data_IF_253358889271
#
_entry.id   IF_253358889271
#
_cell.length_a   1.000
_cell.length_b   1.000
_cell.length_c   1.000
_cell.angle_alpha   90.00
_cell.angle_beta   90.00
_cell.angle_gamma   90.00
#
_symmetry.space_group_name_H-M   'P 1'
#
loop_
_entity.id
_entity.type
_entity.pdbx_description
1 polymer ?
#
# COMPACT_ATOMS: atom_id res chain seq x y z
N UNK A 1 -11.95 12.09 26.67
CA UNK A 1 -12.70 11.13 25.92
C UNK A 1 -11.59 9.84 25.04
N UNK A 2 -11.75 9.06 25.49
CA UNK A 2 -10.45 8.32 25.01
C UNK A 2 -11.22 8.02 23.35
N UNK A 3 -9.90 7.90 22.52
CA UNK A 3 -10.00 7.64 21.08
C UNK A 3 -10.79 6.24 21.20
N UNK A 4 -11.58 5.83 20.89
CA UNK A 4 -11.41 4.18 20.63
C UNK A 4 -11.00 3.49 19.30
N UNK A 5 -10.71 4.45 18.60
CA UNK A 5 -10.01 3.63 17.29
C UNK A 5 -8.01 3.37 17.76
N UNK A 6 -8.09 4.14 18.50
CA UNK A 6 -7.05 3.89 19.55
C UNK A 6 -6.42 2.96 20.37
N UNK A 7 -7.45 2.26 20.88
CA UNK A 7 -7.39 1.09 21.59
C UNK A 7 -7.59 -0.46 21.19
N UNK A 8 -6.25 -0.54 20.16
CA UNK A 8 -5.71 -1.90 19.81
C UNK A 8 -5.29 -2.37 20.73
N UNK A 9 -5.30 -3.47 21.05
CA UNK A 9 -4.51 -5.14 21.44
C UNK A 9 -2.90 -5.03 20.74
N UNK A 10 -2.22 -5.52 21.17
CA UNK A 10 -0.70 -5.48 21.13
C UNK A 10 -0.83 -6.43 19.91
N UNK A 11 -1.87 -7.69 19.57
CA UNK A 11 -2.15 -8.83 18.91
C UNK A 11 -2.76 -8.20 17.72
N UNK A 12 -3.81 -7.05 17.73
CA UNK A 12 -4.09 -6.46 16.74
C UNK A 12 -3.22 -5.48 16.02
N UNK A 13 -2.67 -5.03 16.68
CA UNK A 13 -1.36 -3.78 15.86
C UNK A 13 -0.26 -4.83 15.40
N UNK A 14 0.25 -6.18 16.04
CA UNK A 14 0.72 -6.84 15.29
C UNK A 14 0.25 -7.29 13.89
N UNK A 15 -0.73 -7.73 13.80
CA UNK A 15 -1.50 -8.45 12.95
C UNK A 15 -1.87 -7.07 11.29
N UNK A 16 -2.02 -5.74 11.91
CA UNK A 16 -2.05 -4.76 11.02
C UNK A 16 -0.71 -4.79 10.56
N UNK A 17 0.11 -4.07 11.37
CA UNK A 17 1.88 -3.93 10.80
C UNK A 17 2.29 -5.16 9.96
N UNK A 18 1.58 -6.55 10.17
CA UNK A 18 2.31 -7.18 9.46
C UNK A 18 1.82 -7.84 8.57
N UNK A 19 0.42 -7.66 7.81
CA UNK A 19 -0.38 -7.39 6.79
C UNK A 19 -0.23 -6.15 5.78
N UNK A 20 -0.01 -4.74 6.32
CA UNK A 20 1.11 -3.24 5.99
C UNK A 20 2.48 -3.86 5.35
N UNK A 21 3.17 -4.63 6.01
CA UNK A 21 4.42 -4.64 5.68
C UNK A 21 4.38 -5.96 4.13
N UNK A 22 2.89 -6.66 4.27
CA UNK A 22 2.92 -7.76 3.29
C UNK A 22 2.23 -6.95 2.18
N UNK A 23 1.60 -5.84 2.12
CA UNK A 23 0.88 -4.81 0.98
C UNK A 23 2.17 -4.52 0.74
N UNK A 24 3.10 -3.50 0.70
CA UNK A 24 3.68 -2.83 0.68
C UNK A 24 4.70 -3.59 0.07
N UNK A 25 5.22 -4.95 0.46
CA UNK A 25 6.04 -5.59 0.00
C UNK A 25 5.72 -6.16 -1.79
N UNK A 26 4.25 -6.64 -1.55
CA UNK A 26 3.74 -6.77 -3.24
C UNK A 26 3.76 -5.88 -3.90
N UNK A 27 3.08 -4.51 -3.43
CA UNK A 27 3.08 -2.96 -4.01
C UNK A 27 4.88 -3.03 -4.99
N UNK A 28 6.04 -3.57 -3.72
CA UNK A 28 7.03 -2.64 -4.54
C UNK A 28 7.84 -3.92 -5.47
N UNK A 29 7.33 -4.98 -5.12
CA UNK A 29 7.80 -6.02 -6.19
C UNK A 29 7.00 -6.06 -7.60
N UNK A 30 5.82 -5.20 -7.53
CA UNK A 30 4.94 -5.14 -8.75
C UNK A 30 5.44 -3.97 -9.69
N UNK A 31 5.83 -2.90 -9.01
CA UNK A 31 6.19 -1.77 -9.25
C UNK A 31 7.70 -1.94 -10.03
N UNK A 32 8.57 -3.00 -9.26
CA UNK A 32 10.08 -3.11 -9.97
C UNK A 32 9.80 -4.30 -10.79
N UNK A 33 8.67 -4.85 -10.98
CA UNK A 33 8.39 -5.41 -12.23
C UNK A 33 8.49 -5.24 -13.15
N UNK A 34 7.54 -3.76 -13.00
CA UNK A 34 7.23 -2.98 -13.95
C UNK A 34 7.69 -1.76 -14.81
N UNK A 35 9.40 -1.56 -14.27
CA UNK A 35 10.22 -0.89 -14.36
C UNK A 35 11.26 -1.30 -15.73
N UNK A 36 11.20 -0.34 -16.67
CA UNK A 36 11.74 -0.51 -17.75
C UNK A 36 11.03 -1.19 -18.78
N UNK A 37 9.60 -1.23 -18.45
CA UNK A 37 8.16 -1.35 -19.59
C UNK A 37 7.97 -0.30 -19.89
N UNK A 38 7.40 -0.28 -21.07
CA UNK A 38 6.65 1.20 -21.65
C UNK A 38 5.16 0.73 -21.10
N UNK A 39 4.90 1.95 -20.56
CA UNK A 39 4.12 1.92 -19.96
C UNK A 39 3.26 3.19 -21.07
N UNK A 40 1.97 3.05 -20.70
CA UNK A 40 1.34 3.82 -21.57
C UNK A 40 1.00 5.40 -20.91
N UNK A 41 0.37 6.32 -20.72
CA UNK A 41 -0.26 7.41 -19.61
C UNK A 41 -0.87 7.08 -18.83
N UNK A 42 -1.84 6.63 -18.78
CA UNK A 42 -2.90 5.94 -17.89
C UNK A 42 -2.11 5.08 -16.98
N UNK A 43 -1.37 3.73 -17.21
CA UNK A 43 -0.44 2.90 -16.98
C UNK A 43 0.66 3.73 -15.76
N UNK A 44 0.98 4.81 -16.79
CA UNK A 44 2.12 5.50 -15.95
C UNK A 44 1.83 6.57 -14.63
N UNK A 45 0.16 7.01 -14.43
CA UNK A 45 -0.06 7.89 -13.94
C UNK A 45 -0.62 6.45 -12.51
N UNK A 46 -0.99 5.98 -12.98
CA UNK A 46 -1.34 4.17 -11.98
C UNK A 46 -0.23 4.20 -11.00
N UNK A 47 0.63 4.13 -12.17
CA UNK A 47 2.14 3.64 -11.27
C UNK A 47 2.42 4.69 -10.46
N UNK A 48 2.47 5.70 -10.52
CA UNK A 48 2.85 7.10 -9.75
C UNK A 48 2.05 6.87 -8.27
N UNK A 49 0.27 6.63 -8.69
CA UNK A 49 -0.57 7.07 -7.81
C UNK A 49 -0.06 5.67 -6.86
N UNK A 50 0.47 4.45 -7.26
CA UNK A 50 0.99 3.15 -6.09
C UNK A 50 1.95 3.51 -4.94
N UNK A 51 3.00 4.59 -5.85
CA UNK A 51 3.90 4.63 -5.58
C UNK A 51 3.52 5.99 -3.89
N UNK A 52 2.31 6.79 -4.52
CA UNK A 52 1.69 7.96 -3.58
C UNK A 52 0.79 7.05 -2.47
N UNK A 53 0.23 5.99 -2.67
CA UNK A 53 -0.30 4.89 -1.77
C UNK A 53 0.58 4.29 -1.08
N UNK A 54 1.31 4.21 -1.39
CA UNK A 54 2.63 3.53 -0.39
C UNK A 54 3.56 4.19 0.82
N UNK A 55 3.80 5.39 0.31
CA UNK A 55 4.14 6.63 0.99
C UNK A 55 3.29 7.21 1.95
N UNK A 56 2.15 7.41 1.93
CA UNK A 56 0.51 7.70 2.68
C UNK A 56 0.31 6.59 3.78
N UNK A 57 0.37 5.38 3.40
CA UNK A 57 0.56 4.08 4.38
C UNK A 57 1.65 4.38 5.30
N UNK A 58 2.96 4.31 4.33
CA UNK A 58 4.30 4.56 5.75
C UNK A 58 4.18 5.51 6.68
N UNK A 59 3.76 6.58 5.80
CA UNK A 59 3.59 7.73 7.06
C UNK A 59 2.36 8.00 8.20
N UNK A 60 1.24 7.28 8.23
CA UNK A 60 0.00 7.06 8.63
C UNK A 60 0.60 5.75 9.72
N UNK A 61 1.22 4.88 9.19
CA UNK A 61 1.45 3.60 10.41
C UNK A 61 2.07 4.24 11.23
N UNK A 62 2.38 5.38 11.74
CA UNK A 62 3.28 5.64 12.60
C UNK A 62 2.15 6.64 14.05
N UNK A 63 0.86 7.30 13.00
CA UNK A 63 -0.45 7.38 13.95
C UNK A 63 -1.35 6.90 13.50
N UNK A 64 -1.80 5.94 12.40
CA UNK A 64 -3.23 5.50 12.46
C UNK A 64 -3.11 4.30 11.86
N UNK A 65 -3.10 3.18 12.53
CA UNK A 65 -2.52 2.13 12.10
C UNK A 65 -3.73 1.34 11.20
N UNK A 66 -5.10 1.47 11.52
CA UNK A 66 -5.83 1.41 10.24
C UNK A 66 -5.93 2.24 8.91
N UNK A 67 -5.31 3.20 9.08
CA UNK A 67 -5.43 3.80 7.82
C UNK A 67 -4.52 3.36 7.12
N UNK A 68 -2.97 2.87 8.17
CA UNK A 68 -2.44 2.55 7.40
C UNK A 68 -2.49 1.50 6.03
N UNK A 69 -3.06 0.61 7.30
CA UNK A 69 -3.70 -0.72 6.46
C UNK A 69 -4.15 -0.61 5.12
N UNK A 70 -5.41 0.24 5.44
CA UNK A 70 -6.51 0.74 4.20
C UNK A 70 -5.22 1.46 3.29
N UNK A 71 -4.74 1.88 3.19
CA UNK A 71 -3.59 2.65 1.95
C UNK A 71 -2.73 1.74 1.84
N UNK A 72 -2.36 0.50 2.52
CA UNK A 72 -1.38 -0.41 2.07
C UNK A 72 -1.72 -1.18 0.95
N UNK A 73 -3.19 -1.71 1.37
CA UNK A 73 -3.74 -2.62 0.91
C UNK A 73 -4.29 -1.91 -0.78
N UNK A 74 -4.64 -0.52 -0.92
CA UNK A 74 -4.87 0.18 -2.00
C UNK A 74 -3.71 0.16 -3.14
N UNK A 75 -2.65 -0.02 -2.42
CA UNK A 75 -1.20 -0.02 -3.04
C UNK A 75 -1.25 -0.85 -4.09
N UNK A 76 -1.19 -2.05 -3.40
CA UNK A 76 -1.57 -3.76 -3.52
C UNK A 76 -2.08 -3.94 -4.26
N UNK A 77 -3.77 -3.50 -4.29
CA UNK A 77 -4.58 -4.27 -5.44
C UNK A 77 -4.35 -2.84 -6.72
N UNK A 78 -3.85 -2.07 -6.46
CA UNK A 78 -3.77 -0.94 -7.85
C UNK A 78 -2.70 -1.63 -8.37
N UNK A 79 -1.64 -2.21 -7.83
CA UNK A 79 -0.15 -2.51 -8.22
C UNK A 79 -0.48 -3.83 -9.38
N UNK A 80 -1.23 -4.70 -8.39
CA UNK A 80 -1.87 -5.77 -9.41
C UNK A 80 -2.22 -5.68 -10.15
N UNK A 81 -3.54 -4.53 -10.36
CA UNK A 81 -3.94 -4.28 -11.50
C UNK A 81 -3.32 -3.97 -12.69
N UNK A 82 -2.34 -2.97 -12.55
CA UNK A 82 -1.15 -2.63 -13.36
C UNK A 82 -0.65 -3.59 -14.15
N UNK A 83 -0.05 -4.57 -13.15
CA UNK A 83 1.08 -5.78 -13.41
C UNK A 83 0.07 -6.46 -14.58
N UNK A 84 -0.94 -6.53 -14.64
CA UNK A 84 -1.86 -7.50 -15.37
C UNK A 84 -1.87 -6.24 -16.82
N UNK A 85 -2.43 -5.19 -16.40
CA UNK A 85 -2.67 -4.54 -17.71
C UNK A 85 -1.48 -3.79 -18.23
N UNK A 86 0.01 -4.29 -18.04
CA UNK A 86 1.25 -3.89 -18.55
C UNK A 86 1.87 -4.99 -19.19
N UNK A 87 1.03 -5.93 -19.17
CA UNK A 87 1.64 -7.16 -19.65
C UNK A 87 1.71 -7.16 -21.23
#
# INVERSE_FOLDING_TARGET
VPQLEEILSPEQRQAFNEAIDRDLARAQRALESLQGRRLNREQRTNFERVQTFMQQATDSRKVDLPRAKNLADRASVLADDLLRTAQ
#
